data_IF_424117390134
#
_entry.id   IF_424117390134
#
_cell.length_a   1.000
_cell.length_b   1.000
_cell.length_c   1.000
_cell.angle_alpha   90.00
_cell.angle_beta   90.00
_cell.angle_gamma   90.00
#
_symmetry.space_group_name_H-M   'P 1'
#
loop_
_entity.id
_entity.type
_entity.pdbx_description
1 polymer ?
#
# COMPACT_ATOMS: atom_id res chain seq x y z
N UNK A 1 -78.32 24.65 11.28
CA UNK A 1 -78.28 25.97 11.75
C UNK A 1 -77.04 26.28 10.96
N UNK A 2 -77.14 26.71 10.28
CA UNK A 2 -76.10 27.79 9.41
C UNK A 2 -74.50 27.57 8.76
N UNK A 3 -74.22 26.76 7.40
CA UNK A 3 -72.91 26.81 6.71
C UNK A 3 -72.70 28.10 6.38
N UNK A 4 -71.34 28.63 7.15
CA UNK A 4 -71.15 29.92 6.51
C UNK A 4 -70.54 30.07 5.47
N UNK A 5 -71.22 30.73 4.63
CA UNK A 5 -70.60 30.98 3.21
C UNK A 5 -69.65 31.89 3.08
N UNK A 6 -68.50 31.28 2.24
CA UNK A 6 -67.05 32.03 2.64
C UNK A 6 -67.61 33.02 1.54
N UNK A 7 -67.18 33.94 1.65
CA UNK A 7 -67.46 35.71 1.10
C UNK A 7 -65.94 35.75 0.07
N UNK A 8 -65.83 35.40 -1.57
CA UNK A 8 -65.01 35.75 -2.05
C UNK A 8 -64.28 37.14 -2.20
N UNK A 9 -63.74 37.38 -1.44
CA UNK A 9 -63.23 39.01 -1.56
C UNK A 9 -62.15 38.60 -2.27
N UNK A 10 -62.58 39.69 -3.47
CA UNK A 10 -61.25 39.67 -4.60
C UNK A 10 -60.50 40.32 -4.00
N UNK A 11 -58.78 39.99 -4.16
CA UNK A 11 -57.95 40.38 -4.02
C UNK A 11 -57.93 41.78 -4.83
N UNK A 12 -57.35 42.65 -3.95
CA UNK A 12 -57.16 44.14 -4.81
C UNK A 12 -55.57 44.19 -5.71
N UNK A 13 -55.03 43.52 -7.01
CA UNK A 13 -55.03 44.01 -7.95
C UNK A 13 -53.83 45.16 -7.80
N UNK A 14 -52.82 45.11 -7.24
CA UNK A 14 -51.95 46.33 -6.68
C UNK A 14 -50.75 45.75 -7.51
N UNK A 15 -50.45 46.94 -8.15
CA UNK A 15 -49.03 46.63 -9.32
C UNK A 15 -48.16 46.99 -8.91
N UNK A 16 -48.01 47.24 -7.02
CA UNK A 16 -46.57 46.78 -5.98
C UNK A 16 -46.64 45.61 -6.02
N UNK A 17 -47.74 44.75 -5.70
CA UNK A 17 -47.61 42.86 -5.11
C UNK A 17 -47.33 42.31 -6.54
N UNK A 18 -47.79 42.45 -7.75
CA UNK A 18 -47.26 42.13 -9.14
C UNK A 18 -45.80 42.21 -9.30
N UNK A 19 -45.42 43.90 -9.24
CA UNK A 19 -43.75 43.70 -9.26
C UNK A 19 -42.96 43.10 -8.00
N UNK A 20 -43.68 42.85 -6.94
CA UNK A 20 -42.39 41.98 -5.61
C UNK A 20 -42.41 40.57 -6.26
N UNK A 21 -43.65 40.04 -6.79
CA UNK A 21 -44.02 38.95 -6.99
C UNK A 21 -43.17 38.43 -8.26
N UNK A 22 -42.68 39.31 -9.25
CA UNK A 22 -42.27 39.48 -10.88
C UNK A 22 -40.56 39.27 -9.92
N UNK A 23 -40.21 40.46 -9.05
CA UNK A 23 -38.31 40.23 -8.57
C UNK A 23 -37.99 38.90 -7.67
N UNK A 24 -39.37 38.51 -7.03
CA UNK A 24 -39.32 37.32 -6.13
C UNK A 24 -39.09 35.87 -6.92
N UNK A 25 -39.77 35.80 -8.42
CA UNK A 25 -39.69 34.86 -9.35
C UNK A 25 -38.40 35.01 -10.30
N UNK A 26 -37.84 36.27 -10.41
CA UNK A 26 -36.54 36.70 -10.91
C UNK A 26 -35.37 35.90 -10.24
N UNK A 27 -35.37 36.43 -9.02
CA UNK A 27 -34.51 36.19 -7.69
C UNK A 27 -34.42 34.73 -7.55
N UNK A 28 -35.71 33.63 -7.70
CA UNK A 28 -36.07 32.66 -7.94
C UNK A 28 -35.06 31.57 -8.94
N UNK A 29 -35.16 32.00 -10.15
CA UNK A 29 -34.57 31.85 -11.48
C UNK A 29 -33.32 31.58 -11.41
N UNK A 30 -32.93 33.40 -10.77
CA UNK A 30 -31.62 33.03 -11.03
C UNK A 30 -30.56 31.79 -10.06
N UNK A 31 -30.96 31.84 -8.42
CA UNK A 31 -30.65 30.70 -7.97
C UNK A 31 -31.08 29.41 -8.07
N UNK A 32 -31.69 28.82 -8.85
CA UNK A 32 -32.07 27.76 -9.71
C UNK A 32 -31.11 27.28 -10.92
N UNK A 33 -30.39 28.50 -11.19
CA UNK A 33 -29.36 28.25 -12.37
C UNK A 33 -28.36 28.07 -11.50
N UNK A 34 -28.01 28.54 -10.46
CA UNK A 34 -27.19 28.81 -9.62
C UNK A 34 -26.97 27.18 -9.00
N UNK A 35 -27.94 27.10 -8.28
CA UNK A 35 -27.72 25.68 -7.33
C UNK A 35 -27.43 24.48 -8.50
N UNK A 36 -28.26 24.61 -9.88
CA UNK A 36 -27.75 23.96 -11.09
C UNK A 36 -26.59 23.56 -11.39
N UNK A 37 -26.04 24.53 -11.28
CA UNK A 37 -24.40 24.21 -11.84
C UNK A 37 -23.34 23.73 -10.36
N UNK A 38 -23.69 24.09 -8.96
CA UNK A 38 -23.28 24.06 -7.65
C UNK A 38 -23.22 22.42 -7.65
N UNK A 39 -24.61 21.93 -8.05
CA UNK A 39 -25.11 20.24 -7.64
C UNK A 39 -23.95 19.48 -8.79
N UNK A 40 -23.93 19.98 -10.55
CA UNK A 40 -23.18 19.37 -11.24
C UNK A 40 -21.68 19.27 -10.43
N UNK A 41 -21.11 21.03 -10.38
CA UNK A 41 -19.69 20.61 -9.86
C UNK A 41 -19.41 20.17 -8.02
N UNK A 42 -20.41 19.70 -7.45
CA UNK A 42 -20.55 18.86 -6.44
C UNK A 42 -20.58 17.26 -6.46
N UNK A 43 -20.96 17.28 -7.23
CA UNK A 43 -21.12 15.60 -7.98
C UNK A 43 -20.11 15.07 -8.44
N UNK A 44 -19.00 16.07 -9.26
CA UNK A 44 -17.84 15.85 -9.73
C UNK A 44 -16.74 15.83 -8.64
N UNK A 45 -16.84 17.11 -7.92
CA UNK A 45 -15.87 16.84 -6.62
C UNK A 45 -15.67 14.95 -5.97
N UNK A 46 -17.53 14.89 -5.65
CA UNK A 46 -17.81 13.75 -4.92
C UNK A 46 -17.50 12.77 -5.49
N UNK A 47 -17.54 12.54 -6.91
CA UNK A 47 -17.00 11.32 -7.60
C UNK A 47 -14.86 11.37 -7.57
N UNK A 48 -14.61 12.64 -7.77
CA UNK A 48 -12.96 12.80 -7.49
C UNK A 48 -12.82 12.46 -5.80
N UNK A 49 -12.94 12.51 -4.74
CA UNK A 49 -13.25 12.19 -3.37
C UNK A 49 -13.26 11.18 -3.27
N UNK A 50 -14.12 10.26 -3.60
CA UNK A 50 -14.04 8.41 -3.76
C UNK A 50 -13.28 7.94 -4.34
N UNK A 51 -12.43 8.62 -5.76
CA UNK A 51 -11.60 7.87 -6.16
C UNK A 51 -10.34 8.19 -5.47
N UNK A 52 -10.09 9.59 -5.09
CA UNK A 52 -8.61 10.12 -4.25
C UNK A 52 -8.70 8.58 -2.94
N UNK A 53 -10.16 8.96 -2.41
CA UNK A 53 -10.26 8.03 -0.89
C UNK A 53 -9.56 6.71 -1.20
N UNK A 54 -10.30 5.82 -2.33
CA UNK A 54 -10.35 4.26 -2.44
C UNK A 54 -8.66 4.27 -3.10
N UNK A 55 -8.17 5.19 -4.19
CA UNK A 55 -6.29 5.43 -4.07
C UNK A 55 -6.02 5.17 -2.91
N UNK A 56 -5.81 5.79 -1.83
CA UNK A 56 -5.14 6.18 -0.64
C UNK A 56 -5.31 4.81 0.13
N UNK A 57 -6.35 4.63 0.52
CA UNK A 57 -6.51 3.00 0.83
C UNK A 57 -5.85 2.03 0.63
N UNK A 58 -5.61 1.67 -0.98
CA UNK A 58 -5.22 0.75 -1.37
C UNK A 58 -3.66 1.10 -1.16
N UNK A 59 -2.94 2.12 -1.52
CA UNK A 59 -2.02 2.71 -1.27
C UNK A 59 -1.45 2.41 0.27
N UNK A 60 -1.71 2.48 1.19
CA UNK A 60 -1.84 2.17 2.96
C UNK A 60 -1.20 0.86 2.59
N UNK A 61 -2.42 0.09 2.57
CA UNK A 61 -2.17 -1.55 2.40
C UNK A 61 -0.72 -1.68 1.50
N UNK A 62 -0.22 -1.47 1.05
CA UNK A 62 0.96 -1.65 0.05
C UNK A 62 1.96 -1.44 1.01
N UNK A 63 2.13 -0.38 1.63
CA UNK A 63 3.24 0.35 2.36
C UNK A 63 3.78 -0.59 3.27
N UNK A 64 2.72 -1.32 4.06
CA UNK A 64 3.23 -1.86 5.08
C UNK A 64 3.64 -3.88 4.26
N UNK A 65 3.03 -4.32 3.55
CA UNK A 65 3.80 -5.37 2.58
C UNK A 65 4.63 -5.07 2.13
N UNK A 66 5.05 -3.82 1.27
CA UNK A 66 6.61 -3.21 1.39
C UNK A 66 7.35 -3.22 2.16
N UNK A 67 6.99 -2.70 3.46
CA UNK A 67 8.24 -2.71 4.57
C UNK A 67 7.92 -4.13 4.98
N UNK A 68 7.05 -5.25 5.01
CA UNK A 68 7.87 -6.41 5.25
C UNK A 68 8.58 -6.98 4.49
N UNK A 69 8.28 -6.96 3.17
CA UNK A 69 8.96 -7.58 2.32
C UNK A 69 10.56 -7.19 1.90
N UNK A 70 10.82 -5.93 2.54
CA UNK A 70 11.80 -4.72 2.10
C UNK A 70 12.84 -5.65 3.94
N UNK A 71 11.89 -6.04 5.14
CA UNK A 71 12.62 -6.40 5.92
C UNK A 71 13.12 -7.64 5.73
N UNK A 72 12.66 -8.82 5.15
CA UNK A 72 12.94 -9.76 4.91
C UNK A 72 14.28 -10.03 3.78
N UNK A 73 13.74 -9.32 2.49
CA UNK A 73 14.96 -8.82 1.78
C UNK A 73 16.48 -8.48 2.16
N UNK A 74 16.29 -7.88 3.43
CA UNK A 74 17.31 -7.30 4.12
C UNK A 74 18.13 -8.47 4.73
N UNK A 75 17.54 -9.03 5.54
CA UNK A 75 17.90 -10.09 6.30
C UNK A 75 18.55 -11.35 5.58
N UNK A 76 17.90 -11.44 4.13
CA UNK A 76 18.62 -12.49 3.02
C UNK A 76 20.00 -12.03 2.46
N UNK A 77 19.67 -10.95 2.49
CA UNK A 77 21.07 -9.92 1.50
C UNK A 77 22.08 -10.20 2.93
N UNK A 78 22.11 -9.89 4.22
CA UNK A 78 22.82 -9.81 5.53
C UNK A 78 23.49 -11.11 5.31
N UNK A 79 22.61 -12.76 5.31
CA UNK A 79 22.52 -13.93 5.46
C UNK A 79 24.09 -14.23 4.62
N UNK A 80 23.07 -13.60 2.88
CA UNK A 80 24.49 -13.49 1.52
C UNK A 80 25.51 -13.24 1.62
N UNK A 81 25.24 -11.76 2.09
CA UNK A 81 26.65 -11.44 2.71
C UNK A 81 27.74 -12.18 3.56
N UNK A 82 27.17 -12.40 4.57
CA UNK A 82 27.97 -13.35 5.60
C UNK A 82 28.73 -14.62 4.83
N UNK A 83 27.86 -15.26 4.09
CA UNK A 83 27.95 -16.78 3.50
C UNK A 83 29.43 -16.11 2.32
N UNK A 84 28.81 -15.18 1.66
CA UNK A 84 30.18 -14.68 0.59
C UNK A 84 31.42 -14.44 1.39
N UNK A 85 31.71 -13.51 2.30
CA UNK A 85 32.25 -13.48 3.43
C UNK A 85 33.38 -15.10 3.88
N UNK A 86 32.28 -16.02 4.59
CA UNK A 86 32.71 -17.30 4.85
C UNK A 86 33.70 -17.71 3.24
N UNK A 87 32.51 -17.56 2.46
CA UNK A 87 33.70 -18.89 1.26
C UNK A 87 35.01 -17.94 0.61
N UNK A 88 34.78 -16.42 0.70
CA UNK A 88 36.08 -15.93 0.33
C UNK A 88 37.54 -16.06 1.26
N UNK A 89 36.91 -16.39 2.62
CA UNK A 89 38.21 -16.98 3.69
C UNK A 89 38.18 -18.38 2.97
N UNK A 90 37.61 -19.03 3.12
CA UNK A 90 37.46 -20.36 2.48
C UNK A 90 38.38 -20.64 1.30
N UNK A 91 38.40 -19.65 0.46
CA UNK A 91 39.01 -19.75 -0.99
C UNK A 91 40.51 -19.15 -0.60
N UNK A 92 40.50 -18.40 0.55
CA UNK A 92 41.65 -17.52 0.48
C UNK A 92 42.59 -19.14 2.12
N UNK A 93 42.28 -19.77 2.17
CA UNK A 93 42.75 -21.19 3.00
C UNK A 93 42.71 -22.14 1.97
N UNK A 94 41.82 -22.19 0.90
CA UNK A 94 42.35 -23.21 -0.57
C UNK A 94 43.36 -23.12 -1.22
N UNK A 95 43.89 -21.89 -0.49
CA UNK A 95 45.48 -21.51 -1.42
C UNK A 95 46.54 -22.17 -0.95
N UNK A 96 46.31 -22.32 0.81
CA UNK A 96 47.35 -22.86 1.49
C UNK A 96 47.56 -24.34 1.57
N UNK A 97 48.73 -24.69 0.72
CA UNK A 97 49.34 -26.19 1.20
C UNK A 97 49.13 -27.29 2.24
N UNK A 98 49.15 -26.36 2.95
CA UNK A 98 49.27 -27.06 4.60
C UNK A 98 47.85 -27.23 5.32
N UNK A 99 46.85 -26.27 4.88
CA UNK A 99 45.41 -26.59 4.95
C UNK A 99 44.54 -27.73 3.77
N UNK A 100 45.24 -27.45 2.68
CA UNK A 100 44.60 -28.76 1.66
C UNK A 100 44.90 -30.02 2.03
N UNK A 101 46.48 -30.03 2.45
CA UNK A 101 46.96 -31.45 3.17
C UNK A 101 46.06 -31.85 4.41
N UNK A 102 45.44 -31.02 4.71
CA UNK A 102 44.95 -31.49 6.22
C UNK A 102 43.27 -31.84 6.00
N UNK A 103 42.42 -31.23 5.07
CA UNK A 103 41.53 -31.23 4.04
C UNK A 103 41.72 -32.68 3.63
N UNK A 104 42.66 -32.84 2.77
CA UNK A 104 43.27 -34.20 1.97
C UNK A 104 42.90 -35.40 3.51
N UNK A 105 43.70 -35.13 4.28
CA UNK A 105 43.89 -36.10 5.55
C UNK A 105 42.64 -36.74 6.32
N UNK A 106 41.90 -35.79 6.69
CA UNK A 106 39.87 -35.60 7.21
C UNK A 106 39.64 -36.04 6.52
N UNK A 107 39.52 -35.57 5.24
CA UNK A 107 38.06 -36.31 4.33
C UNK A 107 38.36 -37.55 3.31
N UNK A 108 39.66 -37.45 2.87
CA UNK A 108 40.07 -38.29 1.78
C UNK A 108 41.32 -39.32 2.20
N UNK A 109 41.24 -39.33 3.72
CA UNK A 109 42.08 -40.52 4.36
C UNK A 109 43.57 -40.45 3.52
N UNK A 110 44.17 -39.15 3.02
CA UNK A 110 45.38 -39.52 2.50
C UNK A 110 45.88 -39.19 3.90
N UNK A 111 47.74 -40.14 3.57
CA UNK A 111 48.85 -39.66 3.98
C UNK A 111 49.98 -39.64 3.40
N UNK A 112 50.83 -38.81 3.92
CA UNK A 112 52.49 -38.99 3.18
C UNK A 112 53.12 -39.88 3.14
N UNK A 113 54.60 -40.42 2.74
CA UNK A 113 55.20 -41.68 2.84
C UNK A 113 55.81 -41.78 4.32
N UNK A 114 55.44 -43.41 4.68
CA UNK A 114 55.56 -43.63 6.33
C UNK A 114 54.31 -43.44 7.49
N UNK A 115 53.40 -42.84 6.61
CA UNK A 115 52.13 -42.27 8.09
C UNK A 115 51.49 -43.02 7.49
N UNK A 116 50.99 -44.10 8.69
CA UNK A 116 49.82 -45.16 9.10
C UNK A 116 48.45 -44.27 9.51
N UNK A 117 47.60 -44.73 8.82
CA UNK A 117 46.08 -44.47 8.56
C UNK A 117 45.30 -45.58 9.55
N UNK A 118 44.71 -45.02 10.89
CA UNK A 118 43.97 -45.73 12.00
C UNK A 118 42.54 -45.08 11.50
N UNK A 119 42.11 -46.42 10.47
CA UNK A 119 40.18 -46.01 10.51
C UNK A 119 39.63 -46.76 11.49
N UNK A 120 38.51 -46.20 12.47
CA UNK A 120 37.65 -47.15 13.33
C UNK A 120 36.99 -47.22 13.15
N UNK A 121 36.12 -48.68 12.64
CA UNK A 121 34.55 -49.32 12.29
C UNK A 121 33.86 -48.53 13.34
N UNK A 122 33.08 -47.99 13.47
CA UNK A 122 31.69 -47.67 14.13
C UNK A 122 31.15 -49.36 14.41
N UNK A 123 31.05 -50.46 14.19
CA UNK A 123 31.07 -51.35 14.43
C UNK A 123 31.29 -51.96 15.25
N UNK A 124 32.30 -51.19 16.37
CA UNK A 124 32.18 -52.02 18.07
C UNK A 124 31.66 -51.35 19.00
N UNK A 125 30.46 -51.78 19.20
CA UNK A 125 29.17 -51.79 20.77
C UNK A 125 28.29 -52.92 20.26
#
# INVERSE_FOLDING_TARGET
>A
MNDFKKRNISQIQNEYKEQMERKQQYLKRKRRGLYRRLTVFGAVVLLAAIVFAGSLWSQASDINAKEAKKAQLLKELDKLEAKKSDLKDEIVKLKDEDYVAELARKDYYLSKNGEIIFKFDEKSK
#
